data_IF_014956241213
#
_entry.id   IF_014956241213
#
_cell.length_a   1.000
_cell.length_b   1.000
_cell.length_c   1.000
_cell.angle_alpha   90.00
_cell.angle_beta   90.00
_cell.angle_gamma   90.00
#
_symmetry.space_group_name_H-M   'P 1'
#
loop_
_entity.id
_entity.type
_entity.pdbx_description
1 polymer ?
#
# COMPACT_ATOMS: atom_id res chain seq x y z
N UNK A 1 0.89 15.07 -22.94
CA UNK A 1 1.25 14.84 -21.91
C UNK A 1 0.02 14.16 -20.49
N UNK A 2 0.50 13.38 -19.66
CA UNK A 2 -0.97 12.77 -19.28
C UNK A 2 -0.85 13.57 -18.10
N UNK A 3 -1.48 14.56 -17.69
CA UNK A 3 -1.45 15.95 -16.71
C UNK A 3 -1.99 15.24 -15.55
N UNK A 4 -3.16 14.41 -15.00
CA UNK A 4 -3.61 13.81 -14.39
C UNK A 4 -2.51 13.22 -13.81
N UNK A 5 -1.61 12.22 -14.09
CA UNK A 5 -0.68 11.07 -13.20
C UNK A 5 0.26 12.05 -12.90
N UNK A 6 0.47 12.95 -13.54
CA UNK A 6 1.78 14.07 -12.78
C UNK A 6 1.29 14.57 -11.79
N UNK A 7 -0.12 15.19 -11.91
CA UNK A 7 -0.60 16.33 -10.58
C UNK A 7 -0.58 15.28 -9.99
N UNK A 8 -1.34 13.64 -9.64
CA UNK A 8 -1.75 13.19 -8.64
C UNK A 8 -0.66 12.40 -7.84
N UNK A 9 0.84 12.37 -8.55
CA UNK A 9 1.38 11.56 -8.02
C UNK A 9 2.98 12.81 -7.16
N UNK A 10 2.79 13.88 -7.86
CA UNK A 10 3.10 15.45 -7.15
C UNK A 10 2.58 15.23 -5.45
N UNK A 11 1.06 15.16 -5.56
CA UNK A 11 0.87 15.11 -4.21
C UNK A 11 1.13 13.93 -3.08
N UNK A 12 1.22 12.92 -4.24
CA UNK A 12 1.30 11.74 -2.99
C UNK A 12 3.37 11.76 -3.24
N UNK A 13 3.97 11.84 -3.76
CA UNK A 13 5.14 12.15 -4.08
C UNK A 13 5.97 13.76 -2.49
N UNK A 14 5.37 14.41 -2.82
CA UNK A 14 5.01 15.04 -1.24
C UNK A 14 4.84 14.82 -0.15
N UNK A 15 4.61 13.65 0.36
CA UNK A 15 4.14 13.13 1.60
C UNK A 15 6.03 12.64 1.80
N UNK A 16 6.60 11.97 0.62
CA UNK A 16 8.01 11.49 1.20
C UNK A 16 7.15 9.80 0.69
N UNK A 17 8.67 8.78 0.45
CA UNK A 17 8.46 7.68 0.22
C UNK A 17 8.26 6.80 1.46
N UNK A 18 8.40 6.98 2.87
CA UNK A 18 8.81 6.55 4.16
C UNK A 18 6.64 6.84 4.34
N UNK A 19 6.04 7.94 4.54
CA UNK A 19 4.93 8.22 4.64
C UNK A 19 3.77 7.33 3.48
N UNK A 20 4.50 7.30 2.28
CA UNK A 20 3.92 6.86 1.23
C UNK A 20 3.15 5.26 1.89
N UNK A 21 4.56 5.11 2.23
CA UNK A 21 4.61 3.17 1.96
C UNK A 21 3.86 2.42 3.21
N UNK A 22 4.05 3.57 4.82
CA UNK A 22 3.26 3.70 5.71
C UNK A 22 1.81 4.14 5.48
N UNK A 23 1.25 4.75 4.65
CA UNK A 23 -0.32 4.92 4.75
C UNK A 23 -1.16 3.97 3.58
N UNK A 24 -0.21 4.21 2.54
CA UNK A 24 -1.09 3.22 1.39
C UNK A 24 -0.74 1.80 1.57
N UNK A 25 0.49 1.27 1.97
CA UNK A 25 0.87 -0.25 1.81
C UNK A 25 0.75 -0.44 3.10
N UNK A 26 0.84 0.02 4.37
CA UNK A 26 1.09 -0.77 5.78
C UNK A 26 -0.68 -0.66 5.97
N UNK A 27 -1.39 0.85 6.23
CA UNK A 27 -2.61 1.19 6.22
C UNK A 27 -3.37 0.63 5.64
N UNK A 28 -3.53 0.94 4.55
CA UNK A 28 -5.00 1.59 3.50
C UNK A 28 -4.53 -0.21 3.51
N UNK A 29 -3.40 -0.80 2.62
CA UNK A 29 -3.42 -2.40 2.21
C UNK A 29 -3.42 -3.38 3.38
N UNK A 30 -2.34 -3.41 3.89
CA UNK A 30 -2.29 -4.23 5.06
C UNK A 30 -3.25 -4.15 6.48
N UNK A 31 -3.41 -2.98 6.50
CA UNK A 31 -4.28 -3.50 7.86
C UNK A 31 -5.87 -3.62 7.45
N UNK A 32 -6.35 -2.87 6.36
CA UNK A 32 -7.52 -2.82 5.11
C UNK A 32 -7.17 -4.58 5.11
N UNK A 33 -6.94 -5.33 4.75
CA UNK A 33 -6.70 -6.65 4.40
C UNK A 33 -7.20 -7.67 5.70
N UNK A 34 -6.39 -7.23 6.94
CA UNK A 34 -6.50 -7.79 7.91
C UNK A 34 -7.38 -8.00 8.83
N UNK A 35 -8.47 -6.45 8.40
CA UNK A 35 -9.66 -6.33 8.75
C UNK A 35 -10.82 -6.56 8.06
N UNK A 36 -10.70 -7.13 6.61
CA UNK A 36 -11.21 -7.25 5.56
C UNK A 36 -11.54 -9.32 6.22
N UNK A 37 -10.45 -9.69 6.27
CA UNK A 37 -10.27 -11.51 6.35
C UNK A 37 -10.64 -11.46 7.70
N UNK A 38 -10.34 -10.67 9.26
CA UNK A 38 -11.31 -10.70 10.43
C UNK A 38 -12.41 -11.15 10.32
N UNK A 39 -12.95 -9.98 9.51
CA UNK A 39 -14.96 -9.99 9.90
C UNK A 39 -15.23 -11.42 8.40
N UNK A 40 -14.28 -11.37 7.80
CA UNK A 40 -14.90 -12.82 6.87
C UNK A 40 -14.65 -13.78 7.04
N UNK A 41 -13.82 -14.11 8.20
CA UNK A 41 -13.84 -15.45 9.55
C UNK A 41 -14.55 -15.20 10.25
N UNK A 42 -15.24 -14.02 10.65
CA UNK A 42 -16.48 -13.67 12.11
C UNK A 42 -17.68 -14.25 11.01
N UNK A 43 -18.11 -14.02 9.84
CA UNK A 43 -18.87 -14.28 9.01
C UNK A 43 -19.48 -15.61 9.05
N UNK A 44 -18.02 -16.35 8.44
CA UNK A 44 -17.86 -17.25 8.14
C UNK A 44 -18.14 -18.74 9.08
N UNK A 45 -17.51 -18.12 10.06
CA UNK A 45 -17.06 -19.13 10.88
C UNK A 45 -17.38 -19.02 12.40
N UNK A 46 -18.05 -17.46 12.53
CA UNK A 46 -19.02 -16.93 13.78
C UNK A 46 -17.86 -16.88 14.71
N UNK A 47 -16.44 -17.77 14.45
CA UNK A 47 -15.44 -17.09 15.62
C UNK A 47 -14.36 -16.46 15.37
N UNK A 48 -13.38 -15.70 16.02
CA UNK A 48 -11.88 -15.14 15.62
C UNK A 48 -10.84 -16.13 15.68
N UNK A 49 -10.20 -17.15 14.84
CA UNK A 49 -8.81 -17.71 15.38
C UNK A 49 -7.81 -16.65 15.90
N UNK A 50 -7.04 -16.46 17.25
CA UNK A 50 -6.25 -15.75 17.67
C UNK A 50 -4.97 -16.21 17.25
N UNK A 51 -4.54 -17.37 16.74
CA UNK A 51 -3.54 -17.46 15.80
C UNK A 51 -3.54 -17.32 13.87
N UNK A 52 -4.56 -17.41 13.83
CA UNK A 52 -4.59 -16.99 12.08
C UNK A 52 -4.96 -15.54 12.44
N UNK A 53 -5.00 -14.69 12.79
CA UNK A 53 -4.97 -13.09 13.38
C UNK A 53 -3.82 -12.25 13.74
N UNK A 54 -3.19 -12.69 14.60
CA UNK A 54 -1.43 -12.74 14.41
C UNK A 54 -0.81 -12.82 13.03
N UNK A 55 -1.34 -14.12 12.78
CA UNK A 55 -0.61 -14.25 11.64
C UNK A 55 -0.69 -13.23 10.47
N UNK A 56 -1.67 -13.06 10.47
CA UNK A 56 -2.38 -11.70 9.19
C UNK A 56 -1.81 -10.09 9.92
N UNK A 57 -1.85 -10.24 10.98
CA UNK A 57 -1.21 -8.94 11.37
C UNK A 57 0.10 -8.31 10.96
N UNK A 58 1.15 -10.15 11.29
CA UNK A 58 2.80 -9.95 10.74
C UNK A 58 2.73 -9.53 8.94
N UNK A 59 2.07 -10.35 8.30
CA UNK A 59 2.09 -10.75 6.84
C UNK A 59 1.56 -9.86 6.23
N UNK A 60 0.41 -9.35 6.44
CA UNK A 60 -0.27 -8.32 5.47
C UNK A 60 0.46 -7.38 5.42
N UNK A 61 0.72 -6.47 6.75
CA UNK A 61 0.98 -5.06 6.80
C UNK A 61 2.81 -5.16 6.19
N UNK A 62 3.44 -6.40 6.23
CA UNK A 62 4.73 -6.35 5.24
C UNK A 62 4.41 -6.64 4.04
N UNK A 63 4.07 -7.56 3.30
CA UNK A 63 3.36 -7.63 2.19
C UNK A 63 3.09 -6.20 1.81
N UNK A 64 2.31 -4.88 2.29
CA UNK A 64 1.37 -4.31 1.63
C UNK A 64 2.54 -3.24 2.21
N UNK A 65 3.32 -2.93 2.65
CA UNK A 65 4.40 -2.04 2.40
C UNK A 65 5.79 -2.36 1.50
N UNK A 66 5.72 -3.76 1.21
CA UNK A 66 6.64 -4.17 0.20
C UNK A 66 6.02 -3.63 -1.39
N UNK A 67 4.98 -4.42 -1.49
CA UNK A 67 4.29 -3.90 -2.58
C UNK A 67 4.17 -2.51 -3.01
N UNK A 68 3.54 -1.78 -2.18
CA UNK A 68 3.91 -0.28 -2.17
C UNK A 68 5.03 0.49 -2.03
N UNK A 69 6.09 -0.26 -1.78
CA UNK A 69 7.50 0.33 -1.96
C UNK A 69 8.19 -0.42 -3.63
N UNK A 70 7.58 -1.02 -4.40
CA UNK A 70 7.80 -1.37 -5.44
C UNK A 70 7.00 -0.72 -6.26
N UNK A 71 5.75 -0.30 -5.73
CA UNK A 71 5.08 0.90 -6.84
C UNK A 71 5.32 1.88 -6.60
N UNK A 72 6.13 2.71 -5.60
CA UNK A 72 6.29 4.09 -5.32
C UNK A 72 7.92 4.04 -6.41
N UNK A 73 8.73 2.74 -6.59
CA UNK A 73 10.03 2.88 -7.46
C UNK A 73 9.02 2.68 -8.83
N UNK A 74 8.18 1.89 -8.86
CA UNK A 74 7.54 2.39 -10.69
C UNK A 74 7.07 3.45 -11.33
N UNK A 75 6.54 4.34 -10.09
CA UNK A 75 5.48 5.94 -10.29
C UNK A 75 6.70 6.70 -10.44
N UNK A 76 7.60 6.80 -9.70
CA UNK A 76 8.90 7.25 -10.04
C UNK A 76 9.34 7.35 -10.95
N UNK A 77 10.24 6.18 -11.46
CA UNK A 77 10.38 5.81 -13.08
C UNK A 77 9.39 6.92 -13.96
N UNK A 78 8.48 6.14 -13.84
CA UNK A 78 7.14 6.74 -14.87
C UNK A 78 7.14 8.11 -14.81
N UNK A 79 6.82 8.40 -13.88
CA UNK A 79 6.95 10.68 -13.30
C UNK A 79 8.47 11.04 -14.28
N UNK A 80 9.38 10.61 -13.67
CA UNK A 80 10.72 10.97 -14.40
C UNK A 80 10.95 10.94 -16.14
N UNK A 81 10.22 9.87 -16.63
CA UNK A 81 9.63 9.96 -18.02
C UNK A 81 8.78 10.66 -18.48
N UNK A 82 8.03 11.37 -17.92
CA UNK A 82 7.48 12.17 -17.92
C UNK A 82 6.99 13.17 -18.29
N UNK A 83 8.35 13.87 -16.98
CA UNK A 83 8.47 15.01 -16.68
C UNK A 83 9.83 15.38 -17.50
N UNK A 84 10.73 14.27 -18.54
CA UNK A 84 11.81 14.89 -18.92
C UNK A 84 12.93 14.95 -17.97
N UNK A 85 12.76 14.70 -16.67
CA UNK A 85 13.88 14.68 -15.78
C UNK A 85 14.73 13.39 -15.77
N UNK A 86 15.64 13.36 -17.04
CA UNK A 86 16.54 12.05 -16.71
C UNK A 86 17.85 12.96 -15.58
N UNK A 87 17.62 12.12 -14.83
CA UNK A 87 18.32 12.12 -13.61
C UNK A 87 19.98 11.67 -14.08
#
# INVERSE_FOLDING_TARGET
MNSSFVRNWERKRALGKKNYVMRYGLLLIGMGCVVLFSVLELANNGEIHYPYLLGRLLIFPTLGAMISGMRWEGNERKYAKLTGRSS
#
